data_IF_236784515920
#
_entry.id   IF_236784515920
#
_cell.length_a   1.000
_cell.length_b   1.000
_cell.length_c   1.000
_cell.angle_alpha   90.00
_cell.angle_beta   90.00
_cell.angle_gamma   90.00
#
_symmetry.space_group_name_H-M   'P 1'
#
loop_
_entity.id
_entity.type
_entity.pdbx_description
1 polymer ?
#
# COMPACT_ATOMS: atom_id res chain seq x y z
N UNK A 1 -1.49 37.57 -49.08
CA UNK A 1 -0.43 36.25 -49.05
C UNK A 1 -0.06 36.32 -47.94
N UNK A 2 -0.53 36.09 -47.20
CA UNK A 2 -1.18 34.60 -46.23
C UNK A 2 -0.33 33.51 -46.76
N UNK A 3 0.74 33.37 -45.66
CA UNK A 3 1.25 32.21 -45.35
C UNK A 3 1.47 31.61 -44.14
N UNK A 4 -0.05 31.17 -43.34
CA UNK A 4 0.25 30.91 -42.35
C UNK A 4 0.57 29.40 -42.20
N UNK A 5 1.92 29.58 -41.35
CA UNK A 5 2.14 28.14 -41.12
C UNK A 5 1.41 27.85 -39.68
N UNK A 6 0.94 27.07 -40.09
CA UNK A 6 0.16 25.85 -38.95
C UNK A 6 0.91 25.41 -37.85
N UNK A 7 0.87 26.52 -37.17
CA UNK A 7 1.31 25.52 -35.48
C UNK A 7 0.63 24.12 -35.77
N UNK A 8 0.83 23.28 -35.78
CA UNK A 8 0.61 21.79 -35.38
C UNK A 8 0.55 21.84 -34.11
N UNK A 9 -0.14 21.89 -33.45
CA UNK A 9 -0.94 21.41 -32.29
C UNK A 9 -0.36 20.07 -32.01
N UNK A 10 0.83 20.16 -31.17
CA UNK A 10 1.41 18.71 -30.71
C UNK A 10 0.57 18.06 -29.90
N UNK A 11 0.15 17.18 -30.13
CA UNK A 11 -1.09 16.01 -29.99
C UNK A 11 -0.65 15.62 -28.04
N UNK A 12 -0.70 15.68 -27.32
CA UNK A 12 -0.58 15.65 -25.67
C UNK A 12 -1.27 14.26 -25.37
N UNK A 13 -0.31 13.43 -25.73
CA UNK A 13 -0.87 12.13 -25.69
C UNK A 13 -0.52 11.58 -23.86
N UNK A 14 -1.37 11.39 -23.53
CA UNK A 14 -1.71 10.94 -21.82
C UNK A 14 -1.46 9.45 -22.00
N UNK A 15 -0.80 8.92 -21.14
CA UNK A 15 -1.04 7.04 -21.22
C UNK A 15 -1.09 6.85 -19.75
N UNK A 16 -1.63 5.79 -19.29
CA UNK A 16 -1.41 4.87 -18.13
C UNK A 16 -1.16 4.03 -18.57
N UNK A 17 -0.04 3.86 -17.07
CA UNK A 17 0.69 3.05 -17.02
C UNK A 17 0.55 2.00 -15.64
N UNK A 18 0.36 0.92 -15.94
CA UNK A 18 0.60 0.07 -14.73
C UNK A 18 1.49 -0.27 -14.47
N UNK A 19 1.87 -0.59 -13.11
CA UNK A 19 3.65 -1.46 -12.59
C UNK A 19 3.50 -2.35 -11.53
N UNK A 20 3.97 -3.75 -11.46
CA UNK A 20 3.88 -5.01 -10.98
C UNK A 20 4.81 -4.66 -9.50
N UNK A 21 5.91 -3.88 -9.86
CA UNK A 21 6.34 -3.65 -8.50
C UNK A 21 7.12 -2.50 -8.20
N UNK A 22 8.04 -2.25 -7.18
CA UNK A 22 8.32 -1.02 -6.85
C UNK A 22 9.60 -0.44 -7.51
N UNK A 23 10.34 -1.73 -8.06
CA UNK A 23 11.76 -1.67 -9.07
C UNK A 23 11.21 -1.37 -10.43
N UNK A 24 10.39 -1.89 -11.18
CA UNK A 24 9.87 -1.49 -12.19
C UNK A 24 9.31 -0.04 -12.31
N UNK A 25 8.30 0.59 -11.20
CA UNK A 25 8.20 1.78 -11.44
C UNK A 25 9.78 2.97 -10.98
N UNK A 26 10.55 2.64 -10.46
CA UNK A 26 11.55 3.04 -9.78
C UNK A 26 12.23 3.58 -11.42
N UNK A 27 12.90 2.33 -12.26
CA UNK A 27 13.25 2.04 -13.63
C UNK A 27 12.50 3.32 -14.36
N UNK A 28 11.57 3.47 -14.31
CA UNK A 28 10.67 4.11 -15.49
C UNK A 28 10.63 5.76 -14.92
N UNK A 29 10.79 6.00 -13.61
CA UNK A 29 11.14 7.22 -12.62
C UNK A 29 12.57 7.26 -13.36
N UNK A 30 13.36 7.11 -13.10
CA UNK A 30 15.27 6.85 -13.76
C UNK A 30 14.71 7.39 -15.33
N UNK A 31 14.42 6.33 -16.36
CA UNK A 31 14.23 6.46 -17.54
C UNK A 31 13.61 8.04 -18.18
N UNK A 32 12.56 8.30 -17.35
CA UNK A 32 12.03 10.00 -17.11
C UNK A 32 13.04 11.15 -16.99
N UNK A 33 14.26 10.67 -16.23
CA UNK A 33 15.53 12.01 -15.94
C UNK A 33 14.87 12.08 -14.33
N UNK A 34 14.40 11.42 -14.07
CA UNK A 34 14.48 11.77 -12.25
C UNK A 34 15.71 11.60 -11.64
N UNK A 35 15.83 12.54 -10.57
CA UNK A 35 16.96 12.25 -9.80
C UNK A 35 17.07 11.07 -9.02
N UNK A 36 18.48 10.57 -8.43
CA UNK A 36 18.39 9.27 -7.98
C UNK A 36 18.00 9.21 -6.06
N UNK A 37 17.87 10.72 -5.81
CA UNK A 37 17.20 10.81 -4.27
C UNK A 37 15.96 10.95 -5.05
N UNK A 38 15.25 11.51 -6.04
CA UNK A 38 13.94 11.77 -6.21
C UNK A 38 13.47 9.97 -6.44
N UNK A 39 13.98 9.02 -7.25
CA UNK A 39 13.79 7.86 -7.50
C UNK A 39 13.81 7.03 -6.22
N UNK A 40 14.70 7.21 -5.14
CA UNK A 40 14.43 6.36 -3.81
C UNK A 40 12.99 6.89 -3.31
N UNK A 41 12.75 8.32 -2.93
CA UNK A 41 11.77 9.02 -2.58
C UNK A 41 10.48 8.23 -3.44
N UNK A 42 10.36 8.31 -3.99
CA UNK A 42 9.13 8.20 -4.86
C UNK A 42 8.64 6.77 -5.20
N UNK A 43 9.45 5.82 -5.93
CA UNK A 43 9.68 4.68 -5.90
C UNK A 43 8.52 3.56 -4.71
N UNK A 44 8.03 3.87 -3.87
CA UNK A 44 7.53 3.41 -2.64
C UNK A 44 6.01 4.09 -2.83
N UNK A 45 5.45 4.90 -3.41
CA UNK A 45 4.21 5.62 -3.73
C UNK A 45 3.37 4.74 -4.90
N UNK A 46 4.30 4.10 -6.20
CA UNK A 46 3.98 3.29 -7.24
C UNK A 46 2.92 2.11 -7.46
N UNK A 47 3.46 1.24 -6.08
CA UNK A 47 2.26 0.18 -6.03
C UNK A 47 1.53 0.45 -5.07
N UNK A 48 0.34 0.37 -5.16
CA UNK A 48 -0.94 -0.10 -4.23
C UNK A 48 -1.16 -1.29 -3.61
N UNK A 49 -1.17 -1.77 -2.29
CA UNK A 49 -1.37 -2.78 -1.76
C UNK A 49 -2.71 -2.55 -1.19
N UNK A 50 -3.07 -4.12 -1.34
CA UNK A 50 -4.42 -4.53 -0.42
C UNK A 50 -4.51 -5.78 -0.19
N UNK A 51 -4.33 -5.42 1.25
CA UNK A 51 -3.97 -6.87 2.61
C UNK A 51 -5.60 -6.78 3.38
N UNK A 52 -5.58 -7.89 3.48
CA UNK A 52 -6.74 -8.81 4.09
C UNK A 52 -6.44 -8.53 5.95
N UNK A 53 -7.20 -7.69 6.59
CA UNK A 53 -6.74 -7.44 7.69
C UNK A 53 -7.46 -9.00 8.94
N UNK A 54 -7.26 -9.54 10.07
CA UNK A 54 -7.69 -10.31 10.42
C UNK A 54 -8.53 -9.63 11.41
N UNK A 55 -9.48 -10.53 12.60
CA UNK A 55 -10.60 -9.85 13.56
C UNK A 55 -9.69 -8.56 14.52
N UNK A 56 -9.60 -7.97 14.82
CA UNK A 56 -8.71 -6.64 16.03
C UNK A 56 -10.14 -6.44 16.49
N UNK A 57 -9.59 -5.82 18.11
CA UNK A 57 -10.57 -5.28 18.84
C UNK A 57 -11.39 -3.83 18.16
N UNK A 58 -12.51 -3.66 18.13
CA UNK A 58 -12.90 -2.48 17.65
C UNK A 58 -12.62 -1.17 17.67
N UNK A 59 -11.78 -0.72 19.03
CA UNK A 59 -11.00 0.22 19.40
C UNK A 59 -9.57 0.54 18.18
N UNK A 60 -8.82 -0.99 18.34
CA UNK A 60 -8.06 -1.06 17.75
C UNK A 60 -8.24 -0.52 16.44
N UNK A 61 -9.74 -0.56 15.68
CA UNK A 61 -9.64 -1.06 14.41
C UNK A 61 -10.30 0.42 13.96
N UNK A 62 -10.38 0.85 15.14
CA UNK A 62 -10.74 2.65 14.64
C UNK A 62 -9.30 3.44 14.76
N UNK A 63 -8.84 3.07 15.68
CA UNK A 63 -7.12 4.45 15.85
C UNK A 63 -6.56 3.23 14.34
N UNK A 64 -6.44 2.19 14.15
CA UNK A 64 -6.08 1.80 13.08
C UNK A 64 -6.24 2.68 11.73
N UNK A 65 -7.98 3.10 11.41
CA UNK A 65 -8.19 3.42 10.66
C UNK A 65 -7.83 4.90 10.50
N UNK A 66 -7.67 5.82 11.60
CA UNK A 66 -7.56 7.00 11.63
C UNK A 66 -5.84 7.48 11.56
N UNK A 67 -5.14 6.53 11.54
CA UNK A 67 -3.61 6.37 11.42
C UNK A 67 -3.70 6.49 10.09
N UNK A 68 -3.77 5.50 9.46
CA UNK A 68 -4.55 5.30 8.00
C UNK A 68 -4.52 6.50 7.26
N UNK A 69 -5.91 7.12 7.15
CA UNK A 69 -6.22 8.17 7.04
C UNK A 69 -5.71 9.03 7.28
N UNK A 70 -4.41 9.43 8.39
CA UNK A 70 -3.56 10.64 8.90
C UNK A 70 -2.20 10.98 7.53
N UNK A 71 -1.98 9.49 6.44
CA UNK A 71 -1.31 9.56 5.82
C UNK A 71 -1.51 9.35 4.81
N UNK A 72 -2.60 9.38 4.02
CA UNK A 72 -3.73 9.10 2.91
C UNK A 72 -3.50 7.59 2.08
N UNK A 73 -3.22 6.73 3.17
CA UNK A 73 -4.05 5.07 3.19
C UNK A 73 -5.48 5.02 3.33
N UNK A 74 -6.19 3.94 3.53
CA UNK A 74 -7.65 3.78 3.59
C UNK A 74 -7.40 2.30 4.62
N UNK A 75 -8.21 2.15 5.40
CA UNK A 75 -8.66 0.73 6.22
C UNK A 75 -10.30 0.83 6.32
N UNK A 76 -10.65 0.15 5.19
CA UNK A 76 -12.18 -0.32 5.16
C UNK A 76 -12.43 -1.29 6.02
N UNK A 77 -13.12 -0.49 7.11
CA UNK A 77 -14.09 -1.37 7.89
C UNK A 77 -15.13 -1.63 7.52
N UNK A 78 -16.61 -2.86 8.10
CA UNK A 78 -17.87 -3.06 8.25
C UNK A 78 -18.39 -2.01 8.82
N UNK A 79 -20.02 -1.67 8.49
CA UNK A 79 -20.84 -1.10 8.97
C UNK A 79 -20.79 -0.45 10.15
N UNK A 80 -20.87 -1.64 10.51
CA UNK A 80 -20.83 -1.98 12.70
C UNK A 80 -19.55 -1.17 13.37
N UNK A 81 -18.62 -1.23 12.60
CA UNK A 81 -17.27 -0.76 13.38
C UNK A 81 -17.73 1.17 13.37
N UNK A 82 -18.39 1.81 12.54
CA UNK A 82 -18.90 3.12 12.80
C UNK A 82 -20.32 3.13 13.65
N UNK A 83 -20.73 1.94 13.92
CA UNK A 83 -21.88 1.96 14.88
C UNK A 83 -21.70 2.05 16.04
N UNK A 84 -20.03 1.46 16.21
CA UNK A 84 -19.53 1.15 17.38
C UNK A 84 -20.60 -0.24 18.76
N UNK A 85 -20.70 -0.75 17.71
CA UNK A 85 -21.87 -2.09 18.26
C UNK A 85 -21.16 -3.29 18.16
N UNK A 86 -20.12 -3.83 17.40
CA UNK A 86 -19.13 -4.35 17.60
C UNK A 86 -18.15 -4.98 18.88
N UNK A 87 -18.05 -5.97 19.11
CA UNK A 87 -16.46 -6.16 20.02
C UNK A 87 -15.29 -6.12 19.48
N UNK A 88 -15.13 -6.95 18.11
CA UNK A 88 -14.33 -7.19 17.05
C UNK A 88 -14.36 -6.49 15.63
N UNK A 89 -13.67 -6.73 14.52
CA UNK A 89 -14.26 -6.55 13.64
C UNK A 89 -12.62 -7.27 12.37
N UNK A 90 -12.98 -7.27 11.49
CA UNK A 90 -11.76 -7.45 10.71
C UNK A 90 -12.03 -6.65 9.71
N UNK A 91 -10.84 -6.26 8.90
CA UNK A 91 -10.26 -4.23 7.52
C UNK A 91 -9.73 -4.90 6.27
N UNK A 92 -9.75 -4.29 5.42
CA UNK A 92 -9.00 -4.19 4.50
C UNK A 92 -8.37 -3.08 4.36
N UNK A 93 -7.37 -2.98 4.30
CA UNK A 93 -6.80 -1.78 4.13
C UNK A 93 -5.58 -1.95 2.92
N UNK A 94 -5.54 -0.55 2.22
CA UNK A 94 -4.93 -0.24 1.17
C UNK A 94 -4.00 1.00 1.14
N UNK A 95 -3.01 0.74 1.37
CA UNK A 95 -1.90 1.55 1.10
C UNK A 95 -0.53 1.15 0.59
N UNK A 96 0.10 2.29 -0.11
CA UNK A 96 1.39 1.91 -0.58
C UNK A 96 2.81 1.64 0.15
N UNK A 97 4.11 0.70 -0.03
CA UNK A 97 5.01 0.91 0.18
C UNK A 97 5.17 1.92 1.62
N UNK A 98 5.37 3.01 0.94
CA UNK A 98 5.18 3.99 1.36
C UNK A 98 4.77 4.57 2.68
N UNK A 99 3.55 4.56 2.36
CA UNK A 99 2.49 4.22 3.70
C UNK A 99 2.64 3.57 4.45
N UNK A 100 2.97 2.37 4.18
CA UNK A 100 2.87 1.01 5.18
C UNK A 100 3.85 1.43 6.21
N UNK A 101 5.47 1.84 5.92
CA UNK A 101 6.31 2.25 6.73
C UNK A 101 5.96 3.43 7.54
N UNK A 102 5.26 4.17 7.61
CA UNK A 102 4.72 5.62 8.55
C UNK A 102 3.70 4.55 8.99
N UNK A 103 2.83 3.83 8.81
CA UNK A 103 2.03 3.27 9.46
C UNK A 103 2.51 2.45 10.92
N UNK A 104 3.23 1.57 10.16
CA UNK A 104 4.26 1.08 11.16
C UNK A 104 4.58 1.78 12.29
N UNK A 105 5.40 2.98 11.71
CA UNK A 105 6.01 3.35 13.22
C UNK A 105 4.75 4.07 14.20
N UNK A 106 3.89 4.71 13.53
CA UNK A 106 2.29 5.25 13.72
C UNK A 106 1.32 3.76 15.15
N UNK A 107 1.44 2.76 14.50
CA UNK A 107 0.70 1.57 15.36
C UNK A 107 1.71 0.65 16.45
N UNK A 108 3.11 1.06 16.44
CA UNK A 108 3.77 0.78 17.38
C UNK A 108 3.44 1.41 18.47
N UNK A 109 2.97 2.79 18.35
CA UNK A 109 2.68 3.63 19.48
C UNK A 109 1.42 3.72 20.33
N UNK A 110 0.61 2.94 19.70
CA UNK A 110 -0.91 2.92 19.77
C UNK A 110 -1.29 1.75 20.94
N UNK A 111 -2.59 1.53 21.68
CA UNK A 111 -2.75 0.67 22.59
C UNK A 111 -3.66 -0.71 21.79
N UNK A 112 -3.99 -1.20 22.44
CA UNK A 112 -5.35 -2.28 22.22
C UNK A 112 -4.45 -3.19 20.89
N UNK A 113 -2.85 -3.51 21.37
CA UNK A 113 -2.23 -4.46 20.39
C UNK A 113 -1.66 -3.83 18.84
N UNK A 114 -1.90 -2.86 18.79
CA UNK A 114 -2.15 -2.28 17.54
C UNK A 114 -0.54 -2.56 16.65
N UNK A 115 0.37 -2.38 18.11
CA UNK A 115 1.85 -2.80 17.69
C UNK A 115 2.01 -4.19 17.29
N UNK A 116 1.51 -5.02 17.62
CA UNK A 116 1.42 -6.51 17.12
C UNK A 116 0.98 -6.76 16.04
N UNK A 117 -0.18 -5.50 15.08
CA UNK A 117 -0.89 -5.90 13.85
C UNK A 117 0.33 -4.75 13.07
N UNK A 118 0.72 -3.90 13.68
CA UNK A 118 2.30 -2.99 12.90
C UNK A 118 3.03 -3.76 12.59
N UNK A 119 4.01 -4.95 13.54
CA UNK A 119 4.72 -6.02 13.19
C UNK A 119 4.65 -6.91 11.83
N UNK A 120 3.32 -7.79 12.16
CA UNK A 120 2.31 -8.56 11.59
C UNK A 120 3.07 -7.84 10.09
N UNK A 121 2.29 -6.55 9.70
CA UNK A 121 2.20 -5.99 8.12
C UNK A 121 3.42 -5.83 7.54
N UNK A 122 4.46 -5.51 8.03
CA UNK A 122 5.72 -5.48 7.89
C UNK A 122 6.43 -6.71 7.65
N UNK A 123 6.33 -8.11 8.33
CA UNK A 123 6.64 -9.34 8.27
C UNK A 123 5.74 -9.59 6.96
N UNK A 124 4.80 -9.46 6.61
CA UNK A 124 4.03 -9.79 5.65
C UNK A 124 4.24 -9.22 4.11
N UNK A 125 4.69 -8.15 4.12
CA UNK A 125 5.17 -7.16 3.21
C UNK A 125 6.34 -7.80 2.26
N UNK A 126 7.74 -8.01 3.94
CA UNK A 126 8.84 -8.46 3.43
C UNK A 126 8.97 -9.89 2.51
N UNK A 127 8.06 -10.54 2.83
CA UNK A 127 7.81 -12.21 2.80
C UNK A 127 6.94 -11.95 1.50
N UNK A 128 5.85 -10.80 0.78
CA UNK A 128 4.89 -11.04 -0.27
C UNK A 128 6.11 -9.97 -1.47
N UNK A 129 6.64 -10.89 -2.32
CA UNK A 129 7.47 -10.40 -3.11
C UNK A 129 8.34 -11.75 -3.51
N UNK A 130 9.19 -12.40 -2.29
CA UNK A 130 9.78 -13.26 -3.05
C UNK A 130 8.96 -14.76 -3.94
N UNK A 131 9.53 -15.15 -4.57
CA UNK A 131 9.03 -16.16 -5.45
C UNK A 131 9.06 -17.24 -4.53
N UNK A 132 8.97 -17.17 -3.85
CA UNK A 132 9.98 -18.85 -2.65
C UNK A 132 9.01 -18.70 -1.58
N UNK A 133 8.03 -18.90 -1.46
CA UNK A 133 6.82 -19.45 -0.56
C UNK A 133 6.88 -21.63 -0.28
N UNK A 134 7.91 -21.34 0.32
CA UNK A 134 7.37 -22.47 1.52
C UNK A 134 6.47 -22.77 2.20
N UNK A 135 5.27 -23.04 1.53
CA UNK A 135 3.95 -23.40 2.30
C UNK A 135 4.28 -24.62 3.11
N UNK A 136 4.69 -24.51 4.44
CA UNK A 136 4.82 -26.09 5.18
C UNK A 136 3.41 -25.79 5.78
N UNK A 137 2.29 -26.77 5.28
CA UNK A 137 1.11 -27.08 5.61
C UNK A 137 0.89 -27.59 7.11
N UNK A 138 0.72 -27.38 8.36
CA UNK A 138 0.98 -28.38 9.10
C UNK A 138 0.22 -30.26 9.50
N UNK A 139 0.26 -30.10 8.33
CA UNK A 139 -0.14 -31.46 7.79
C UNK A 139 0.81 -32.11 6.46
N UNK A 140 1.94 -31.32 6.92
CA UNK A 140 2.92 -32.07 5.90
C UNK A 140 2.79 -32.67 4.17
N UNK A 141 1.97 -31.82 3.73
CA UNK A 141 1.94 -32.65 1.94
C UNK A 141 1.92 -31.09 1.06
N UNK A 142 3.08 -31.02 0.22
CA UNK A 142 3.56 -29.89 -0.21
C UNK A 142 2.81 -29.65 -1.76
N UNK A 143 2.08 -28.78 -2.19
CA UNK A 143 1.25 -28.39 -2.81
C UNK A 143 2.41 -27.48 -4.20
N UNK A 144 2.56 -28.13 -5.63
CA UNK A 144 3.54 -27.67 -6.18
C UNK A 144 2.61 -26.53 -6.74
#
# INVERSE_FOLDING_TARGET
MSDGLGVGVSLLCMLIKNFENQERFGDFLASVGVTSPGVMMMSGKGILRVIDIPEMDLRAANIFKQEALSIGAELALPREAAGLKAKKVRGVLIATNKQLEVLYMKLKMQPFGLRKIGDELMRVCSVYGRTEFSLRSPHGREVV
#
